data_IF_276399893963
#
_entry.id   IF_276399893963
#
_cell.length_a   1.000
_cell.length_b   1.000
_cell.length_c   1.000
_cell.angle_alpha   90.00
_cell.angle_beta   90.00
_cell.angle_gamma   90.00
#
_symmetry.space_group_name_H-M   'P 1'
#
loop_
_entity.id
_entity.type
_entity.pdbx_description
1 polymer ?
#
# COMPACT_ATOMS: atom_id res chain seq x y z
N UNK A 1 1.43 -3.48 -7.78
CA UNK A 1 -0.24 -4.63 -7.35
C UNK A 1 -0.23 -5.77 -8.70
N UNK A 2 0.35 -6.80 -8.09
CA UNK A 2 0.21 -8.01 -9.12
C UNK A 2 -0.45 -8.87 -9.59
N UNK A 3 -1.23 -8.59 -10.61
CA UNK A 3 -2.22 -9.86 -10.99
C UNK A 3 -1.40 -11.26 -11.36
N UNK A 4 -2.20 -12.65 -11.97
CA UNK A 4 -1.94 -13.56 -11.65
C UNK A 4 -0.27 -14.35 -11.66
N UNK A 5 0.23 -13.51 -12.37
CA UNK A 5 1.81 -13.75 -12.99
C UNK A 5 2.97 -12.97 -12.46
N UNK A 6 2.40 -12.69 -11.36
CA UNK A 6 3.68 -11.21 -10.76
C UNK A 6 3.72 -10.20 -11.30
N UNK A 7 2.65 -9.53 -12.38
CA UNK A 7 3.06 -8.41 -13.20
C UNK A 7 2.46 -7.54 -12.29
N UNK A 8 3.02 -6.48 -12.91
CA UNK A 8 2.44 -4.80 -12.89
C UNK A 8 1.46 -4.16 -13.87
N UNK A 9 0.47 -4.14 -12.64
CA UNK A 9 -1.04 -3.59 -13.48
C UNK A 9 -0.74 -2.12 -14.26
N UNK A 10 -0.63 -1.51 -14.71
CA UNK A 10 -0.52 -0.34 -15.51
C UNK A 10 -1.87 0.16 -14.82
N UNK A 11 -1.37 1.64 -14.33
CA UNK A 11 -2.12 2.50 -14.00
C UNK A 11 -2.57 3.93 -14.57
N UNK A 12 -2.99 5.03 -14.47
CA UNK A 12 -3.16 6.34 -14.96
C UNK A 12 -1.83 7.39 -14.42
N UNK A 13 -1.46 7.13 -13.24
CA UNK A 13 -0.50 8.00 -12.39
C UNK A 13 0.64 7.14 -12.38
N UNK A 14 0.83 5.77 -13.28
CA UNK A 14 2.11 4.92 -13.24
C UNK A 14 3.15 4.78 -11.82
N UNK A 15 2.01 4.35 -10.52
CA UNK A 15 2.22 4.02 -9.40
C UNK A 15 2.20 2.09 -9.15
N UNK A 16 3.79 1.80 -8.61
CA UNK A 16 3.31 0.42 -8.75
C UNK A 16 3.97 0.32 -7.42
N UNK A 17 4.29 0.64 -6.36
CA UNK A 17 4.80 0.78 -4.81
C UNK A 17 4.40 2.38 -4.42
N UNK A 18 4.19 1.83 -2.77
CA UNK A 18 4.03 3.39 -1.89
C UNK A 18 4.67 2.63 -0.67
N UNK A 19 5.21 3.57 -0.21
CA UNK A 19 6.11 3.87 1.13
C UNK A 19 6.75 4.98 1.95
N UNK A 20 7.52 4.81 2.42
CA UNK A 20 8.36 6.06 3.10
C UNK A 20 9.23 7.10 2.20
N UNK A 21 9.42 6.35 0.83
CA UNK A 21 9.87 7.20 0.12
C UNK A 21 9.08 8.17 -0.72
N UNK A 22 7.51 7.74 -1.03
CA UNK A 22 6.58 8.71 -1.66
C UNK A 22 6.52 9.72 -1.17
N UNK A 23 6.52 11.00 -2.14
CA UNK A 23 6.34 12.14 -1.68
C UNK A 23 4.99 12.37 -1.69
N UNK A 24 4.66 13.10 -0.24
CA UNK A 24 3.36 13.91 -0.36
C UNK A 24 2.00 12.68 0.55
N UNK A 25 3.10 11.96 1.13
CA UNK A 25 2.27 10.81 2.25
C UNK A 25 1.95 11.61 3.35
N UNK A 26 -0.14 11.64 3.33
CA UNK A 26 -0.59 12.12 4.51
C UNK A 26 -0.34 11.23 5.62
N UNK A 27 -0.01 11.45 7.11
CA UNK A 27 0.08 10.64 7.92
C UNK A 27 -0.83 11.43 8.89
N UNK A 28 -1.77 10.68 9.59
CA UNK A 28 -2.48 10.37 10.99
C UNK A 28 -1.98 11.25 11.62
N UNK A 29 -2.71 12.25 12.74
CA UNK A 29 -2.79 13.03 13.53
C UNK A 29 -1.76 11.78 15.19
N UNK A 30 -2.00 10.67 14.91
CA UNK A 30 -1.09 9.59 15.97
C UNK A 30 0.56 9.21 14.97
N UNK A 31 0.43 9.65 13.84
CA UNK A 31 1.87 9.40 13.49
C UNK A 31 1.56 7.78 12.22
N UNK A 32 0.06 7.41 12.32
CA UNK A 32 -0.08 5.94 11.40
C UNK A 32 -0.02 6.49 10.24
N UNK A 33 -0.17 5.64 9.19
CA UNK A 33 -0.40 5.67 8.10
C UNK A 33 -1.68 4.94 7.13
N UNK A 34 -2.22 5.28 6.59
CA UNK A 34 -3.64 4.86 5.84
C UNK A 34 -3.22 4.64 4.37
N UNK A 35 -3.31 3.22 3.70
CA UNK A 35 -2.48 3.22 2.23
C UNK A 35 -4.35 2.63 1.66
N UNK A 36 -4.57 3.16 0.68
CA UNK A 36 -6.13 2.81 -0.34
C UNK A 36 -5.55 1.82 -1.20
N UNK A 37 -6.24 0.64 -1.57
CA UNK A 37 -5.77 -0.32 -2.57
C UNK A 37 -6.78 -0.77 -3.19
N UNK A 38 -6.88 0.46 -4.00
CA UNK A 38 -8.51 -0.25 -5.16
C UNK A 38 -7.87 0.40 -6.83
N UNK A 39 -8.74 0.10 -7.76
CA UNK A 39 -8.71 0.29 -8.99
C UNK A 39 -8.41 1.87 -9.40
N UNK A 40 -10.03 2.48 -8.47
CA UNK A 40 -10.27 3.70 -9.14
C UNK A 40 -9.72 4.71 -7.79
N UNK A 41 -9.68 5.97 -8.20
CA UNK A 41 -9.27 6.48 -8.02
C UNK A 41 -10.33 7.08 -6.77
N UNK A 42 -9.34 7.12 -5.79
CA UNK A 42 -10.39 7.50 -3.84
C UNK A 42 -10.80 9.00 -4.16
N UNK A 43 -11.10 9.57 -3.51
CA UNK A 43 -11.49 10.95 -3.00
C UNK A 43 -10.23 11.97 -3.14
N UNK A 44 -10.10 12.98 -3.58
CA UNK A 44 -8.62 13.72 -3.83
C UNK A 44 -7.94 14.24 -2.72
N UNK A 45 -8.16 13.90 -1.63
CA UNK A 45 -7.81 13.92 -0.67
C UNK A 45 -6.89 13.29 0.15
N UNK A 46 -7.17 11.46 -0.61
CA UNK A 46 -6.35 10.45 -0.50
C UNK A 46 -5.61 9.66 -1.16
N UNK A 47 -5.73 10.45 -2.40
CA UNK A 47 -4.85 10.28 -3.68
C UNK A 47 -3.58 10.30 -3.48
N UNK A 48 -2.86 10.87 -2.47
CA UNK A 48 -1.51 10.99 -1.83
C UNK A 48 -1.42 9.55 -1.40
N UNK A 49 -2.09 8.68 -0.60
CA UNK A 49 -1.93 7.58 0.28
C UNK A 49 -2.22 6.15 -0.98
N UNK A 50 -2.74 6.59 -1.98
CA UNK A 50 -3.45 5.85 -2.54
C UNK A 50 -2.67 4.95 -3.57
N UNK A 51 -2.82 3.74 -3.72
CA UNK A 51 -2.04 2.49 -4.39
C UNK A 51 -2.59 1.54 -5.61
N UNK A 52 -2.79 2.13 -6.81
CA UNK A 52 -3.46 1.33 -7.62
C UNK A 52 -3.72 -0.05 -7.76
N UNK A 53 -4.52 -0.64 -8.00
CA UNK A 53 -5.21 -2.19 -8.07
C UNK A 53 -5.46 -2.49 -9.74
N UNK A 54 -5.33 -4.13 -9.96
CA UNK A 54 -6.28 -4.69 -11.06
C UNK A 54 -7.35 -4.76 -10.43
N UNK A 55 -8.56 -4.86 -11.16
CA UNK A 55 -9.98 -4.64 -11.17
C UNK A 55 -10.07 -6.37 -10.54
N UNK A 56 -10.38 -6.76 -9.43
CA UNK A 56 -10.38 -8.20 -8.71
C UNK A 56 -9.63 -8.63 -8.56
N UNK A 57 -9.13 -9.63 -7.91
CA UNK A 57 -7.84 -10.12 -7.45
C UNK A 57 -6.10 -9.49 -7.46
N UNK A 58 -5.60 -8.92 -6.29
CA UNK A 58 -4.75 -8.44 -6.39
C UNK A 58 -3.64 -8.72 -5.28
N UNK A 59 -2.06 -9.24 -5.45
CA UNK A 59 -1.36 -9.39 -3.87
C UNK A 59 -0.34 -8.59 -3.55
N UNK A 60 -0.63 -7.61 -2.72
CA UNK A 60 -0.10 -6.46 -2.29
C UNK A 60 1.51 -7.25 -1.33
N UNK A 61 2.78 -7.13 -1.18
CA UNK A 61 4.12 -7.12 -1.15
C UNK A 61 4.41 -6.35 -0.02
N UNK A 62 4.63 -6.35 1.15
CA UNK A 62 5.54 -5.66 2.06
C UNK A 62 7.01 -5.78 2.21
N UNK A 63 7.40 -4.91 2.23
CA UNK A 63 8.86 -5.00 1.51
C UNK A 63 9.58 -4.27 2.80
N UNK A 64 10.44 -4.33 3.77
CA UNK A 64 11.16 -4.14 4.65
C UNK A 64 12.58 -4.10 4.51
N UNK A 65 12.99 -2.35 4.58
CA UNK A 65 14.71 -2.69 4.25
C UNK A 65 15.61 -2.72 5.61
N UNK A 66 16.15 -3.20 6.18
CA UNK A 66 16.88 -3.21 7.42
C UNK A 66 16.00 -3.12 8.68
N UNK A 67 15.03 -4.44 8.53
CA UNK A 67 13.58 -4.45 9.85
C UNK A 67 14.67 -4.57 11.17
N UNK A 68 13.88 -4.11 11.77
CA UNK A 68 14.25 -4.29 13.06
C UNK A 68 13.99 -5.70 13.96
N UNK A 69 14.55 -5.87 15.63
CA UNK A 69 14.17 -7.38 15.93
C UNK A 69 13.03 -7.90 16.17
N UNK A 70 11.96 -6.81 16.81
CA UNK A 70 10.28 -7.24 16.92
C UNK A 70 9.80 -7.54 15.49
N UNK A 71 10.17 -7.39 14.00
CA UNK A 71 9.73 -7.89 13.01
C UNK A 71 10.35 -9.64 12.84
N UNK A 72 11.91 -8.99 13.14
CA UNK A 72 12.80 -10.65 12.66
C UNK A 72 12.41 -11.68 14.35
N UNK A 73 11.59 -11.24 15.00
CA UNK A 73 11.60 -12.14 16.19
C UNK A 73 9.86 -12.87 16.08
N UNK A 74 9.25 -11.81 15.54
CA UNK A 74 8.00 -11.71 14.69
C UNK A 74 7.12 -10.76 15.90
N UNK A 75 7.34 -10.87 17.12
CA UNK A 75 6.35 -9.65 17.99
C UNK A 75 5.56 -8.78 17.71
N UNK A 76 6.75 -8.08 16.24
CA UNK A 76 5.15 -7.31 15.58
C UNK A 76 5.06 -8.13 14.37
N UNK A 77 3.55 -7.50 13.60
CA UNK A 77 3.05 -8.68 12.47
C UNK A 77 2.28 -6.78 11.81
N UNK A 78 2.45 -7.25 10.73
CA UNK A 78 2.10 -5.69 9.67
C UNK A 78 0.31 -5.98 10.33
N UNK A 79 -0.41 -4.99 10.09
CA UNK A 79 -1.46 -4.68 10.06
C UNK A 79 -1.93 -5.81 9.35
N UNK A 80 -3.73 -6.37 9.24
CA UNK A 80 -4.23 -6.44 8.49
C UNK A 80 -5.00 -5.58 7.37
N UNK A 81 -5.03 -5.80 6.04
CA UNK A 81 -5.44 -5.36 4.99
C UNK A 81 -7.08 -5.18 5.31
N UNK A 82 -7.87 -4.48 5.55
CA UNK A 82 -9.54 -4.51 5.73
C UNK A 82 -9.87 -3.88 4.76
N UNK A 83 -11.18 -4.69 4.31
CA UNK A 83 -12.13 -3.97 2.96
C UNK A 83 -13.03 -2.97 3.79
N UNK A 84 -12.87 -2.22 3.28
CA UNK A 84 -14.06 -0.57 3.09
C UNK A 84 -15.33 -0.93 2.09
N UNK A 85 -16.30 -0.74 2.83
CA UNK A 85 -17.18 -0.88 1.82
C UNK A 85 -18.07 0.63 1.34
#
# INVERSE_FOLDING_TARGET
MYRNHFYLVANPINRYAIGDRTPGLQYNNDGSLDLYLQHDSPEPDQESNWLPTSVGDFRPTLRMYQPGEAVLDGSWQPPSIKRIN
#
